data_IF_696328439926
#
_entry.id   IF_696328439926
#
_cell.length_a   1.000
_cell.length_b   1.000
_cell.length_c   1.000
_cell.angle_alpha   90.00
_cell.angle_beta   90.00
_cell.angle_gamma   90.00
#
_symmetry.space_group_name_H-M   'P 1'
#
loop_
_entity.id
_entity.type
_entity.pdbx_description
1 polymer ?
2 non-polymer ?
3 non-polymer ?
4 water ?
#
# COMPACT_ATOMS: atom_id res chain seq x y z
N UNK A 1 -10.70 5.54 -0.20
CA UNK A 1 -9.30 5.06 0.04
C UNK A 1 -8.40 6.16 0.53
N UNK A 2 -7.63 5.86 1.59
CA UNK A 2 -6.70 6.85 2.11
C UNK A 2 -5.29 6.24 2.00
N UNK A 3 -4.38 6.99 1.40
CA UNK A 3 -2.99 6.49 1.23
C UNK A 3 -1.96 7.42 1.88
N UNK A 4 -0.86 6.84 2.33
CA UNK A 4 0.30 7.59 2.73
C UNK A 4 1.46 7.09 1.87
N UNK A 5 2.07 8.01 1.12
CA UNK A 5 3.26 7.75 0.24
C UNK A 5 4.54 8.08 1.00
N UNK A 6 5.36 7.07 1.28
CA UNK A 6 6.63 7.29 1.95
C UNK A 6 7.75 6.84 1.02
N UNK A 7 8.57 7.81 0.58
CA UNK A 7 9.73 7.52 -0.27
C UNK A 7 10.85 7.07 0.62
N UNK A 8 11.15 5.79 0.56
CA UNK A 8 12.02 5.14 1.49
C UNK A 8 13.39 4.92 0.84
N UNK A 9 14.43 4.91 1.67
CA UNK A 9 15.73 4.44 1.25
C UNK A 9 15.81 2.94 1.42
N UNK A 10 15.04 2.40 2.36
CA UNK A 10 14.95 0.99 2.65
C UNK A 10 13.64 0.75 3.41
N UNK A 11 13.15 -0.47 3.31
CA UNK A 11 11.93 -0.92 3.97
C UNK A 11 11.95 -2.40 4.16
N UNK A 12 11.39 -2.83 5.26
CA UNK A 12 11.24 -4.22 5.55
C UNK A 12 10.09 -4.39 6.49
N UNK A 13 9.46 -5.54 6.38
CA UNK A 13 8.39 -5.95 7.30
C UNK A 13 8.45 -7.44 7.57
N UNK A 14 7.80 -7.88 8.64
CA UNK A 14 7.64 -9.29 8.98
C UNK A 14 6.32 -9.37 9.64
N UNK A 15 5.54 -10.36 9.23
CA UNK A 15 4.25 -10.70 9.85
C UNK A 15 4.64 -11.28 11.19
N UNK A 16 3.75 -11.12 12.16
CA UNK A 16 4.00 -11.54 13.55
C UNK A 16 2.72 -12.31 13.87
N UNK A 17 1.89 -11.88 14.81
CA UNK A 17 0.65 -12.61 15.04
C UNK A 17 -0.43 -12.30 13.98
N UNK A 18 -1.36 -13.27 13.72
CA UNK A 18 -2.54 -13.02 12.89
C UNK A 18 -3.44 -11.96 13.55
N UNK A 19 -3.83 -10.96 12.75
CA UNK A 19 -4.71 -9.88 13.20
C UNK A 19 -6.13 -10.31 13.08
N UNK A 20 -6.43 -11.05 12.01
CA UNK A 20 -7.79 -11.56 11.74
C UNK A 20 -7.82 -13.03 12.13
N UNK A 21 -9.02 -13.54 12.40
CA UNK A 21 -9.20 -14.96 12.69
C UNK A 21 -8.58 -15.88 11.63
N UNK A 22 -8.89 -15.67 10.34
CA UNK A 22 -8.25 -16.43 9.25
C UNK A 22 -7.63 -15.50 8.17
N UNK A 23 -6.39 -15.01 8.37
CA UNK A 23 -5.79 -14.07 7.40
C UNK A 23 -5.83 -14.67 5.99
N UNK A 24 -6.34 -13.89 4.99
CA UNK A 24 -6.49 -14.40 3.65
C UNK A 24 -5.17 -14.60 2.95
N UNK A 25 -4.08 -14.03 3.47
CA UNK A 25 -2.77 -14.17 2.86
C UNK A 25 -1.85 -15.00 3.78
N UNK A 26 -0.91 -15.78 3.22
CA UNK A 26 0.10 -16.44 4.08
C UNK A 26 1.07 -15.46 4.80
N UNK A 27 1.72 -15.90 5.91
CA UNK A 27 2.71 -15.09 6.60
C UNK A 27 4.01 -14.96 5.81
N UNK A 28 4.88 -14.05 6.24
CA UNK A 28 6.11 -13.82 5.47
C UNK A 28 6.85 -12.57 5.84
N UNK A 29 7.83 -12.23 5.02
CA UNK A 29 8.69 -11.11 5.32
C UNK A 29 9.42 -10.74 4.04
N UNK A 30 9.86 -9.49 3.97
CA UNK A 30 10.51 -8.99 2.80
C UNK A 30 11.26 -7.73 3.15
N UNK A 31 12.27 -7.40 2.36
CA UNK A 31 12.98 -6.16 2.56
C UNK A 31 13.37 -5.61 1.23
N UNK A 32 13.58 -4.31 1.18
CA UNK A 32 13.77 -3.59 -0.08
C UNK A 32 14.74 -2.47 0.10
N UNK A 33 15.25 -2.02 -1.04
CA UNK A 33 15.97 -0.77 -1.15
C UNK A 33 15.05 0.37 -1.41
N UNK A 34 15.49 1.30 -2.25
CA UNK A 34 14.75 2.51 -2.51
C UNK A 34 13.38 2.14 -3.04
N UNK A 35 12.30 2.70 -2.48
CA UNK A 35 10.95 2.29 -2.92
C UNK A 35 10.01 3.35 -2.47
N UNK A 36 8.87 3.43 -3.14
CA UNK A 36 7.72 4.14 -2.60
C UNK A 36 6.90 3.16 -1.76
N UNK A 37 6.79 3.42 -0.45
CA UNK A 37 6.04 2.56 0.44
C UNK A 37 4.65 3.24 0.55
N UNK A 38 3.59 2.52 0.18
CA UNK A 38 2.21 3.11 0.12
C UNK A 38 1.39 2.44 1.21
N UNK A 39 1.27 3.13 2.35
CA UNK A 39 0.38 2.64 3.40
C UNK A 39 -1.07 2.85 2.94
N UNK A 40 -1.89 1.76 2.91
CA UNK A 40 -3.16 1.80 2.21
C UNK A 40 -4.29 1.44 3.09
N UNK A 41 -5.21 2.37 3.27
CA UNK A 41 -6.42 2.13 4.09
C UNK A 41 -7.63 2.12 3.14
N UNK A 42 -8.31 0.97 3.04
CA UNK A 42 -9.47 0.80 2.15
C UNK A 42 -10.72 1.29 2.88
N UNK A 43 -11.48 2.17 2.24
CA UNK A 43 -12.62 2.81 2.89
C UNK A 43 -13.93 2.28 2.35
N UNK A 44 -14.99 2.42 3.14
CA UNK A 44 -16.30 1.94 2.71
C UNK A 44 -16.70 2.28 1.26
N UNK A 45 -16.55 3.53 0.86
CA UNK A 45 -16.97 3.87 -0.55
C UNK A 45 -16.18 3.25 -1.74
N UNK A 46 -15.14 2.47 -1.48
CA UNK A 46 -14.13 2.20 -2.54
C UNK A 46 -14.65 1.15 -3.48
N UNK A 47 -14.49 1.42 -4.77
CA UNK A 47 -14.88 0.44 -5.77
C UNK A 47 -13.87 0.48 -6.88
N UNK A 48 -14.28 0.06 -8.07
CA UNK A 48 -13.33 -0.02 -9.15
C UNK A 48 -12.80 1.35 -9.62
N UNK A 49 -13.62 2.40 -9.62
CA UNK A 49 -13.12 3.72 -10.04
C UNK A 49 -12.02 4.19 -9.08
N UNK A 50 -12.25 3.97 -7.78
CA UNK A 50 -11.31 4.37 -6.72
C UNK A 50 -9.96 3.69 -6.98
N UNK A 51 -10.01 2.40 -7.24
CA UNK A 51 -8.81 1.65 -7.47
C UNK A 51 -8.01 2.18 -8.67
N UNK A 52 -8.71 2.46 -9.76
CA UNK A 52 -8.02 2.93 -10.92
C UNK A 52 -7.42 4.31 -10.70
N UNK A 53 -8.16 5.21 -10.04
CA UNK A 53 -7.62 6.53 -9.73
C UNK A 53 -6.33 6.39 -8.91
N UNK A 54 -6.39 5.48 -7.92
CA UNK A 54 -5.25 5.31 -7.02
C UNK A 54 -4.07 4.74 -7.79
N UNK A 55 -4.31 3.70 -8.60
CA UNK A 55 -3.28 3.11 -9.48
C UNK A 55 -2.56 4.13 -10.36
N UNK A 56 -3.35 5.01 -10.99
CA UNK A 56 -2.77 6.07 -11.83
C UNK A 56 -1.93 7.05 -11.05
N UNK A 57 -2.45 7.49 -9.89
CA UNK A 57 -1.68 8.42 -9.09
C UNK A 57 -0.40 7.83 -8.53
N UNK A 58 -0.46 6.56 -8.07
CA UNK A 58 0.71 5.94 -7.50
C UNK A 58 1.79 5.86 -8.61
N UNK A 59 1.32 5.55 -9.81
CA UNK A 59 2.19 5.42 -10.97
C UNK A 59 2.85 6.73 -11.32
N UNK A 60 2.05 7.78 -11.37
CA UNK A 60 2.54 9.14 -11.66
C UNK A 60 3.51 9.61 -10.59
N UNK A 61 3.12 9.53 -9.33
CA UNK A 61 4.04 9.93 -8.30
C UNK A 61 5.33 9.18 -8.37
N UNK A 62 5.26 7.86 -8.60
CA UNK A 62 6.44 7.03 -8.70
C UNK A 62 7.32 7.49 -9.86
N UNK A 63 6.67 7.80 -10.97
CA UNK A 63 7.38 8.37 -12.13
C UNK A 63 8.13 9.67 -11.73
N UNK A 64 7.41 10.61 -11.13
CA UNK A 64 7.99 11.85 -10.64
C UNK A 64 9.19 11.62 -9.70
N UNK A 65 9.12 10.60 -8.83
CA UNK A 65 10.16 10.35 -7.85
C UNK A 65 11.34 9.58 -8.42
N UNK A 66 11.14 9.07 -9.64
CA UNK A 66 12.03 8.11 -10.32
C UNK A 66 12.29 6.83 -9.51
N UNK A 67 11.25 6.27 -8.86
CA UNK A 67 11.35 4.96 -8.16
C UNK A 67 10.94 3.85 -9.10
N UNK A 68 11.42 2.65 -8.83
CA UNK A 68 11.11 1.52 -9.69
C UNK A 68 10.57 0.41 -8.83
N UNK A 69 10.25 0.69 -7.56
CA UNK A 69 9.63 -0.30 -6.68
C UNK A 69 8.55 0.41 -5.82
N UNK A 70 7.39 -0.25 -5.71
CA UNK A 70 6.25 0.30 -4.95
C UNK A 70 5.80 -0.81 -4.05
N UNK A 71 5.75 -0.52 -2.74
CA UNK A 71 5.17 -1.50 -1.81
C UNK A 71 3.74 -1.10 -1.39
N UNK A 72 2.78 -1.99 -1.61
CA UNK A 72 1.39 -1.77 -1.18
C UNK A 72 1.25 -2.44 0.17
N UNK A 73 1.20 -1.63 1.22
CA UNK A 73 1.24 -2.08 2.60
C UNK A 73 -0.10 -1.79 3.25
N UNK A 74 -0.93 -2.84 3.44
CA UNK A 74 -2.24 -2.69 4.06
C UNK A 74 -2.10 -2.07 5.47
N UNK A 75 -2.93 -1.06 5.74
CA UNK A 75 -2.78 -0.29 6.99
C UNK A 75 -4.15 0.14 7.47
N UNK A 76 -4.52 -0.17 8.71
CA UNK A 76 -5.88 0.13 9.15
C UNK A 76 -6.08 1.51 9.72
N UNK A 77 -4.99 2.25 9.90
CA UNK A 77 -5.05 3.42 10.77
C UNK A 77 -5.08 4.77 10.13
N UNK A 78 -5.16 4.84 8.80
CA UNK A 78 -5.11 6.17 8.18
C UNK A 78 -6.42 6.94 8.13
N UNK A 79 -7.54 6.28 8.45
CA UNK A 79 -8.82 6.98 8.42
C UNK A 79 -9.82 6.31 9.38
N UNK A 80 -11.00 6.95 9.53
CA UNK A 80 -12.06 6.42 10.38
C UNK A 80 -13.32 6.05 9.59
N UNK A 81 -13.13 5.41 8.43
CA UNK A 81 -14.25 4.93 7.61
C UNK A 81 -13.83 3.67 6.83
N UNK A 82 -13.24 2.73 7.60
CA UNK A 82 -12.71 1.47 7.03
C UNK A 82 -13.77 0.64 6.35
N UNK A 83 -13.38 0.02 5.24
CA UNK A 83 -14.18 -1.05 4.67
C UNK A 83 -13.97 -2.29 5.57
N UNK A 84 -14.88 -3.28 5.46
CA UNK A 84 -14.70 -4.58 6.08
C UNK A 84 -13.53 -5.36 5.50
N UNK A 85 -13.00 -6.33 6.26
CA UNK A 85 -11.76 -6.97 5.82
C UNK A 85 -11.86 -7.69 4.50
N UNK A 86 -12.96 -8.39 4.24
CA UNK A 86 -13.12 -9.07 2.92
C UNK A 86 -13.08 -8.11 1.74
N UNK A 87 -13.88 -7.04 1.82
CA UNK A 87 -13.91 -6.00 0.78
C UNK A 87 -12.52 -5.38 0.62
N UNK A 88 -11.85 -5.07 1.74
CA UNK A 88 -10.52 -4.41 1.70
C UNK A 88 -9.51 -5.30 1.02
N UNK A 89 -9.52 -6.59 1.35
CA UNK A 89 -8.56 -7.50 0.73
C UNK A 89 -8.84 -7.58 -0.76
N UNK A 90 -10.11 -7.57 -1.14
CA UNK A 90 -10.44 -7.59 -2.57
C UNK A 90 -9.97 -6.32 -3.29
N UNK A 91 -10.30 -5.18 -2.71
CA UNK A 91 -9.81 -3.89 -3.27
C UNK A 91 -8.28 -3.83 -3.34
N UNK A 92 -7.56 -4.35 -2.35
CA UNK A 92 -6.10 -4.27 -2.38
C UNK A 92 -5.52 -5.19 -3.46
N UNK A 93 -6.14 -6.33 -3.66
CA UNK A 93 -5.77 -7.21 -4.80
C UNK A 93 -6.03 -6.51 -6.12
N UNK A 94 -7.22 -5.92 -6.28
CA UNK A 94 -7.51 -5.07 -7.48
C UNK A 94 -6.53 -3.93 -7.67
N UNK A 95 -6.17 -3.25 -6.58
CA UNK A 95 -5.18 -2.19 -6.69
C UNK A 95 -3.83 -2.65 -7.18
N UNK A 96 -3.40 -3.79 -6.68
CA UNK A 96 -2.13 -4.39 -7.11
C UNK A 96 -2.18 -4.64 -8.60
N UNK A 97 -3.28 -5.28 -9.04
CA UNK A 97 -3.49 -5.55 -10.46
C UNK A 97 -3.50 -4.32 -11.32
N UNK A 98 -4.26 -3.32 -10.88
CA UNK A 98 -4.36 -2.01 -11.59
C UNK A 98 -3.02 -1.32 -11.69
N UNK A 99 -2.25 -1.33 -10.60
CA UNK A 99 -0.99 -0.66 -10.62
C UNK A 99 -0.04 -1.24 -11.69
N UNK A 100 -0.13 -2.56 -11.89
CA UNK A 100 0.79 -3.21 -12.83
C UNK A 100 0.50 -2.81 -14.27
N UNK A 101 -0.72 -2.34 -14.51
CA UNK A 101 -1.07 -1.76 -15.85
C UNK A 101 -0.62 -0.32 -16.09
N UNK A 102 -0.10 0.35 -15.03
CA UNK A 102 0.23 1.76 -15.10
C UNK A 102 1.69 2.10 -14.76
N UNK A 103 2.33 1.16 -14.08
CA UNK A 103 3.65 1.33 -13.49
C UNK A 103 4.52 0.15 -13.88
N UNK A 104 5.71 0.40 -14.46
CA UNK A 104 6.49 -0.71 -14.97
C UNK A 104 7.47 -1.39 -14.02
N UNK A 105 7.57 -0.90 -12.78
CA UNK A 105 8.55 -1.46 -11.83
C UNK A 105 7.99 -2.56 -10.95
N UNK A 106 8.72 -2.86 -9.89
CA UNK A 106 8.35 -3.93 -9.01
C UNK A 106 7.17 -3.50 -8.16
N UNK A 107 6.12 -4.30 -8.12
CA UNK A 107 5.00 -4.00 -7.22
C UNK A 107 4.91 -5.14 -6.23
N UNK A 108 4.95 -4.84 -4.93
CA UNK A 108 4.91 -5.88 -3.95
C UNK A 108 3.75 -5.61 -3.07
N UNK A 109 2.82 -6.55 -2.97
CA UNK A 109 1.71 -6.33 -2.05
C UNK A 109 2.00 -7.10 -0.75
N UNK A 110 2.11 -6.38 0.37
CA UNK A 110 2.38 -7.03 1.65
C UNK A 110 1.11 -7.78 2.10
N UNK A 111 1.28 -8.84 2.93
CA UNK A 111 0.17 -9.69 3.32
C UNK A 111 -0.88 -9.03 4.16
N UNK A 112 -2.13 -9.40 3.91
CA UNK A 112 -3.27 -8.79 4.58
C UNK A 112 -3.80 -9.62 5.74
N UNK A 113 -4.16 -8.96 6.85
CA UNK A 113 -4.79 -9.62 8.00
C UNK A 113 -3.77 -9.94 9.11
N UNK A 114 -2.56 -9.40 9.03
CA UNK A 114 -1.49 -9.76 9.99
C UNK A 114 -1.12 -8.57 10.80
N UNK A 115 -0.79 -8.76 12.09
CA UNK A 115 0.08 -7.76 12.74
C UNK A 115 1.47 -7.87 12.19
N UNK A 116 2.13 -6.74 12.01
CA UNK A 116 3.47 -6.79 11.43
C UNK A 116 4.42 -5.83 12.10
N UNK A 117 5.68 -6.23 12.21
CA UNK A 117 6.75 -5.28 12.41
C UNK A 117 7.29 -4.73 11.09
N UNK A 118 7.88 -3.57 11.14
CA UNK A 118 8.44 -2.98 9.96
C UNK A 118 9.49 -2.03 10.39
N UNK A 119 10.41 -1.75 9.48
CA UNK A 119 11.35 -0.68 9.62
C UNK A 119 11.36 0.02 8.31
N UNK A 120 11.52 1.32 8.38
CA UNK A 120 11.63 2.14 7.20
C UNK A 120 12.68 3.10 7.53
N UNK A 121 13.35 3.55 6.50
CA UNK A 121 14.18 4.69 6.58
C UNK A 121 13.64 5.60 5.51
N UNK A 122 12.86 6.59 5.92
CA UNK A 122 12.17 7.48 5.03
C UNK A 122 13.08 8.66 4.73
N UNK A 123 13.20 8.99 3.45
CA UNK A 123 13.89 10.20 3.00
C UNK A 123 13.25 11.48 3.52
N UNK A 124 14.04 12.53 3.52
CA UNK A 124 13.59 13.76 4.11
C UNK A 124 13.38 14.81 3.08
N UNK A 125 13.34 14.42 1.80
CA UNK A 125 13.22 15.46 0.80
C UNK A 125 11.78 15.87 0.73
N UNK A 126 11.48 17.01 0.07
CA UNK A 126 10.19 17.65 0.05
C UNK A 126 8.99 16.79 -0.34
N UNK A 127 9.21 15.79 -1.18
CA UNK A 127 8.12 14.97 -1.69
C UNK A 127 8.19 13.58 -1.11
N UNK A 128 8.90 13.39 0.01
CA UNK A 128 9.15 12.06 0.47
C UNK A 128 7.96 11.49 1.28
N UNK A 129 7.04 12.37 1.69
CA UNK A 129 5.86 11.96 2.54
C UNK A 129 4.69 12.82 2.10
N UNK A 130 3.65 12.18 1.57
CA UNK A 130 2.47 12.83 1.02
C UNK A 130 1.28 11.93 1.34
N UNK A 131 0.13 12.51 1.57
CA UNK A 131 -1.10 11.73 1.71
C UNK A 131 -1.99 11.94 0.49
N UNK A 132 -2.90 10.99 0.27
CA UNK A 132 -3.78 10.95 -0.91
C UNK A 132 -5.11 10.37 -0.48
N UNK A 133 -6.17 10.87 -1.06
CA UNK A 133 -7.51 10.28 -0.86
C UNK A 133 -8.15 10.06 -2.19
N UNK A 134 -8.85 8.94 -2.36
CA UNK A 134 -9.56 8.60 -3.60
C UNK A 134 -10.95 8.11 -3.27
N UNK A 135 -11.90 8.43 -4.14
CA UNK A 135 -13.28 8.12 -3.90
C UNK A 135 -13.93 7.89 -5.25
N UNK A 136 -15.19 7.48 -5.17
CA UNK A 136 -16.05 7.42 -6.34
C UNK A 136 -17.52 7.69 -5.97
X LIG B 1 -2.46 -3.74 9.94
X LIG B 1 -0.16 -3.08 9.43
X LIG B 1 -2.95 -2.45 9.81
X LIG B 1 -7.81 -1.36 4.95
X LIG B 1 -6.50 -1.83 4.92
X LIG B 1 -6.14 -2.97 5.70
X LIG B 1 -7.15 -3.54 6.43
X LIG B 1 -8.41 -3.05 6.42
X LIG B 1 -8.74 -1.94 5.69
X LIG B 1 -9.97 -1.45 5.64
X LIG B 1 -9.13 -3.85 7.23
X LIG B 1 -8.33 -4.79 7.74
X LIG B 1 -3.15 -4.88 9.68
X LIG B 1 -7.08 -4.61 7.25
X LIG B 1 -1.00 -3.89 10.39
X LIG B 1 -0.80 -3.50 11.89
X LIG B 1 0.28 -4.31 12.49
X LIG B 1 -5.91 -5.55 7.53
X LIG B 1 -4.51 -5.02 7.73
X LIG B 1 -3.47 -6.02 7.27
X LIG B 1 -4.52 -4.81 9.22
X LIG B 1 -5.38 -5.92 9.78
X LIG B 1 -6.20 -6.39 8.65
X LIG B 1 -6.28 -5.25 10.83
X LIG B 1 -7.49 -5.99 10.89
X LIG B 1 -2.09 -3.64 12.74
X LIG C 1 8.24 -14.81 9.92
#
# INVERSE_FOLDING_TARGET
MRLLYLHADRFEYKTVKPALKNPPDPPGEASFGEALVVFTTVEDGDGPQTVMYAASDIASHSSRLKVTTVILYPYAHLSSRLAKPMAAHKRLIELEGALRTKFPGHVHRAPFGWYKSFSIACKGHPLAELSRSFTE
A3T C N O N1 C2 N3 C4 C5 C6 N6 N7 C8 N8 N9 CA CB OG C1' C2' O2' C3' C4' O4' C5' O5' CG2
MG MG
#
